data_IF_959520479521
#
_entry.id   IF_959520479521
#
_cell.length_a   1.000
_cell.length_b   1.000
_cell.length_c   1.000
_cell.angle_alpha   90.00
_cell.angle_beta   90.00
_cell.angle_gamma   90.00
#
_symmetry.space_group_name_H-M   'P 1'
#
loop_
_entity.id
_entity.type
_entity.pdbx_description
1 polymer ?
#
# COMPACT_ATOMS: atom_id res chain seq x y z
N UNK A 1 -8.94 -4.07 -5.46
CA UNK A 1 -9.36 -2.57 -6.29
C UNK A 1 -10.10 -2.38 -7.18
N UNK A 2 -10.78 -1.97 -7.78
CA UNK A 2 -11.32 -1.79 -8.87
C UNK A 2 -10.30 -0.83 -9.49
N UNK A 3 -10.08 -0.89 -10.70
CA UNK A 3 -8.74 0.21 -11.00
C UNK A 3 -9.61 1.35 -11.55
N UNK A 4 -9.18 2.51 -10.75
CA UNK A 4 -9.47 3.81 -11.09
C UNK A 4 -10.28 4.47 -12.05
N UNK A 5 -11.03 5.22 -11.98
CA UNK A 5 -12.09 5.35 -13.15
C UNK A 5 -10.98 6.46 -14.14
N UNK A 6 -10.59 7.38 -13.90
CA UNK A 6 -9.74 7.87 -14.31
C UNK A 6 -8.49 7.07 -14.93
N UNK A 7 -7.77 5.88 -14.84
CA UNK A 7 -6.83 4.71 -15.24
C UNK A 7 -7.36 4.29 -16.15
N UNK A 8 -8.90 4.06 -16.49
CA UNK A 8 -9.41 3.43 -17.07
C UNK A 8 -9.66 4.26 -18.27
N UNK A 9 -9.97 5.31 -18.24
CA UNK A 9 -9.77 6.50 -19.03
C UNK A 9 -8.72 6.37 -20.37
N UNK A 10 -7.71 6.77 -18.78
CA UNK A 10 -6.47 6.62 -20.22
C UNK A 10 -5.99 5.80 -21.25
N UNK A 11 -6.49 4.57 -20.20
CA UNK A 11 -5.94 3.34 -21.01
C UNK A 11 -6.68 3.09 -21.82
N UNK A 12 -8.18 3.62 -22.29
CA UNK A 12 -8.98 3.28 -23.54
C UNK A 12 -8.43 4.15 -24.59
N UNK A 13 -7.16 5.17 -24.34
CA UNK A 13 -6.49 6.28 -24.65
C UNK A 13 -4.97 5.75 -25.55
N UNK A 14 -4.16 5.35 -24.45
CA UNK A 14 -2.87 4.80 -24.50
C UNK A 14 -2.88 3.25 -24.69
N UNK A 15 -4.01 2.53 -24.51
CA UNK A 15 -3.41 1.22 -24.48
C UNK A 15 -3.12 0.45 -23.00
N UNK A 16 -1.63 -0.23 -23.93
CA UNK A 16 -0.90 -1.08 -22.44
C UNK A 16 0.67 0.00 -22.32
N UNK A 17 0.47 1.03 -22.90
CA UNK A 17 1.95 1.72 -22.56
C UNK A 17 2.03 2.22 -21.09
N UNK A 18 3.50 2.32 -20.65
CA UNK A 18 3.60 2.73 -19.25
C UNK A 18 3.10 3.96 -19.22
N UNK A 19 2.13 3.57 -17.71
CA UNK A 19 1.30 4.62 -17.30
C UNK A 19 2.48 4.90 -15.81
N UNK A 20 3.10 6.35 -15.47
CA UNK A 20 3.56 6.79 -14.59
C UNK A 20 2.50 6.86 -13.60
N UNK A 21 2.51 6.88 -12.56
CA UNK A 21 1.27 7.16 -11.40
C UNK A 21 2.25 6.96 -9.60
N UNK A 22 1.25 8.06 -8.87
CA UNK A 22 1.48 7.83 -7.59
C UNK A 22 0.84 6.79 -7.06
N UNK A 23 1.55 6.48 -5.95
CA UNK A 23 1.61 5.31 -5.13
C UNK A 23 1.26 5.45 -3.63
N UNK A 24 0.53 4.66 -2.90
CA UNK A 24 0.86 4.86 -1.50
C UNK A 24 0.54 3.14 -0.66
N UNK A 25 1.73 3.32 0.33
CA UNK A 25 1.43 2.42 1.12
C UNK A 25 2.12 2.42 2.38
N UNK A 26 1.32 1.66 3.26
CA UNK A 26 0.46 1.90 4.54
C UNK A 26 1.90 0.76 5.70
N UNK A 27 2.50 1.15 6.83
CA UNK A 27 2.77 0.13 7.35
C UNK A 27 2.16 0.69 8.70
N UNK A 28 0.97 0.02 9.04
CA UNK A 28 -0.34 0.06 9.85
C UNK A 28 0.02 -0.63 11.16
N UNK A 29 0.39 -0.34 12.57
CA UNK A 29 0.38 -1.21 13.76
C UNK A 29 -0.71 -0.90 14.68
N UNK A 30 -0.79 -1.88 15.38
CA UNK A 30 -2.08 -1.60 16.19
C UNK A 30 -1.33 -1.57 17.81
N UNK A 31 -2.22 -1.28 18.66
CA UNK A 31 -1.50 -1.48 20.07
C UNK A 31 -0.22 -2.15 20.91
N UNK A 32 -0.88 -3.27 20.16
CA UNK A 32 -0.09 -4.23 20.66
C UNK A 32 1.21 -4.67 19.97
N UNK A 33 1.31 -3.45 18.34
CA UNK A 33 3.07 -3.60 17.98
C UNK A 33 2.81 -4.31 16.51
N UNK A 34 1.55 -5.14 15.98
CA UNK A 34 1.71 -5.78 14.98
C UNK A 34 1.06 -4.79 13.91
N UNK A 35 1.80 -5.60 12.98
CA UNK A 35 1.55 -5.37 11.69
C UNK A 35 0.20 -5.82 10.85
N UNK A 36 -0.42 -4.83 10.26
CA UNK A 36 -1.43 -5.50 9.26
C UNK A 36 -1.00 -5.47 7.70
N UNK A 37 -1.56 -7.04 7.31
CA UNK A 37 -1.14 -7.27 6.22
C UNK A 37 -2.13 -7.80 5.58
N UNK A 38 -2.42 -7.82 4.06
CA UNK A 38 -3.32 -8.78 2.97
C UNK A 38 -2.63 -9.34 2.32
N UNK A 39 -3.16 -10.88 2.11
CA UNK A 39 -2.70 -11.55 0.83
C UNK A 39 -3.67 -11.01 -0.22
N UNK A 40 -2.59 -11.43 -1.41
CA UNK A 40 -3.26 -10.66 -2.99
C UNK A 40 -3.81 -12.12 -3.53
N UNK A 41 -4.94 -11.97 -3.54
CA UNK A 41 -5.60 -12.54 -4.62
C UNK A 41 -5.36 -12.92 -6.17
N UNK A 42 -4.45 -12.06 -6.55
CA UNK A 42 -3.92 -12.09 -7.64
C UNK A 42 -2.07 -12.86 -7.81
N UNK A 43 -1.94 -12.82 -6.65
CA UNK A 43 0.05 -13.11 -6.61
C UNK A 43 -0.04 -14.45 -5.54
N UNK A 44 -0.99 -14.40 -4.51
CA UNK A 44 -0.96 -15.07 -2.93
C UNK A 44 0.41 -14.20 -2.28
N UNK A 45 0.66 -13.71 -2.57
CA UNK A 45 1.75 -12.89 -1.96
C UNK A 45 1.13 -12.30 -0.49
N UNK A 46 1.61 -12.18 0.34
CA UNK A 46 1.41 -10.96 1.49
C UNK A 46 1.93 -9.78 1.15
N UNK A 47 1.51 -8.82 1.42
CA UNK A 47 1.36 -7.44 1.15
C UNK A 47 1.23 -6.55 2.29
N UNK A 48 2.15 -5.07 2.53
CA UNK A 48 1.27 -4.05 2.70
C UNK A 48 0.28 -3.60 2.36
N UNK A 49 -0.91 -2.99 2.70
CA UNK A 49 -1.88 -2.43 2.46
C UNK A 49 -1.45 -1.28 1.50
N UNK A 50 -1.84 -1.17 0.48
CA UNK A 50 -1.39 0.33 -0.67
C UNK A 50 -2.32 -0.05 -1.60
N UNK A 51 -2.32 1.40 -2.53
CA UNK A 51 -3.33 2.30 -3.36
C UNK A 51 -2.74 2.88 -4.33
N UNK A 52 -3.58 3.60 -5.16
CA UNK A 52 -3.63 4.35 -6.18
C UNK A 52 -3.93 5.78 -5.85
N UNK A 53 -3.63 7.36 -5.50
CA UNK A 53 -4.43 8.40 -5.56
C UNK A 53 -5.24 8.34 -6.57
N UNK A 54 -6.43 9.13 -5.71
CA UNK A 54 -7.26 9.42 -7.47
C UNK A 54 -7.32 10.91 -7.23
N UNK A 55 -7.45 11.68 -8.51
CA UNK A 55 -7.14 12.80 -8.87
C UNK A 55 -7.64 13.79 -7.59
N UNK A 56 -7.18 14.83 -7.12
CA UNK A 56 -7.35 15.77 -5.89
C UNK A 56 -7.30 15.06 -4.30
N UNK A 57 -6.94 13.99 -4.56
CA UNK A 57 -6.56 13.38 -2.63
C UNK A 57 -5.39 13.96 -2.63
N UNK A 58 -5.20 14.11 -1.35
CA UNK A 58 -3.69 13.88 -0.68
C UNK A 58 -3.68 12.49 -0.34
N UNK A 59 -1.86 12.58 -0.66
CA UNK A 59 -1.53 11.01 -0.26
C UNK A 59 -1.84 10.12 1.06
N UNK A 60 -1.93 10.85 2.11
CA UNK A 60 -2.75 10.54 3.25
C UNK A 60 -3.82 9.53 3.57
N UNK A 61 -4.48 10.74 2.45
CA UNK A 61 -6.16 10.35 2.89
C UNK A 61 -6.49 9.43 1.82
N UNK A 62 -5.86 9.44 0.79
CA UNK A 62 -5.82 8.34 -0.51
C UNK A 62 -5.20 7.19 0.80
N UNK A 63 -4.48 7.01 0.99
CA UNK A 63 -3.55 5.66 1.94
C UNK A 63 -5.27 5.22 3.37
N UNK A 64 -5.24 6.28 3.77
CA UNK A 64 -6.72 5.91 4.98
C UNK A 64 -7.66 5.13 4.01
N UNK A 65 -8.35 5.88 3.03
CA UNK A 65 -9.52 5.63 1.98
C UNK A 65 -9.05 4.01 1.47
N UNK A 66 -7.47 3.36 1.20
CA UNK A 66 -7.26 2.35 0.86
C UNK A 66 -6.99 1.27 1.77
N UNK A 67 -6.76 1.76 2.74
CA UNK A 67 -6.57 0.93 3.82
C UNK A 67 -7.90 0.20 4.73
N UNK A 68 -9.21 1.42 4.96
CA UNK A 68 -10.18 1.25 5.52
C UNK A 68 -10.91 0.28 3.89
N UNK A 69 -10.82 0.28 2.55
CA UNK A 69 -11.35 0.06 1.84
C UNK A 69 -10.72 -1.95 1.59
N UNK A 70 -9.42 -2.33 1.88
CA UNK A 70 -9.20 -3.23 1.59
C UNK A 70 -9.60 -4.09 3.04
N UNK A 71 -9.52 -3.76 3.82
CA UNK A 71 -8.55 -4.25 5.51
C UNK A 71 -10.29 -3.99 6.45
N UNK A 72 -10.92 -3.13 5.95
CA UNK A 72 -12.01 -2.87 7.28
C UNK A 72 -10.93 -1.97 8.47
N UNK A 73 -10.03 -1.54 8.22
CA UNK A 73 -9.60 -0.90 9.88
C UNK A 73 -9.33 0.75 9.02
N UNK A 74 -9.71 1.51 10.15
CA UNK A 74 -9.21 2.48 9.86
C UNK A 74 -8.04 2.77 10.93
N UNK A 75 -7.49 4.18 9.92
CA UNK A 75 -6.54 4.33 10.55
C UNK A 75 -5.74 6.17 10.70
N UNK A 76 -4.96 6.52 11.75
CA UNK A 76 -4.02 7.97 11.51
C UNK A 76 -2.78 7.57 10.57
N UNK A 77 -2.75 8.65 9.88
CA UNK A 77 -1.37 8.53 9.23
C UNK A 77 -0.33 9.29 10.02
N UNK A 78 1.13 8.79 10.30
CA UNK A 78 1.80 9.73 11.12
C UNK A 78 2.70 10.39 10.47
N UNK A 79 3.16 9.95 10.00
CA UNK A 79 4.84 10.27 9.58
C UNK A 79 4.83 9.29 8.22
N UNK A 80 6.10 10.11 6.85
CA UNK A 80 6.15 9.78 5.53
C UNK A 80 7.61 8.96 6.19
N UNK A 81 7.39 8.04 5.49
CA UNK A 81 8.62 7.16 5.72
C UNK A 81 9.70 7.12 4.31
N UNK A 82 9.10 7.16 3.03
CA UNK A 82 9.66 7.66 2.08
C UNK A 82 8.95 7.39 0.85
N UNK A 83 9.82 8.19 -0.12
CA UNK A 83 9.31 8.37 -1.54
C UNK A 83 10.41 7.54 -2.13
N UNK A 84 9.57 6.45 -2.86
CA UNK A 84 10.45 5.82 -3.84
C UNK A 84 10.08 5.58 -5.23
N UNK A 85 10.76 5.44 -6.12
CA UNK A 85 10.52 4.58 -7.89
C UNK A 85 10.63 3.73 -7.99
N UNK A 86 9.62 2.92 -7.55
CA UNK A 86 9.70 1.47 -7.94
C UNK A 86 10.21 1.16 -9.67
N UNK A 87 10.62 -0.51 -9.44
CA UNK A 87 10.56 -0.91 -11.17
C UNK A 87 9.26 -0.68 -11.64
N UNK A 88 9.27 -0.96 -13.05
CA UNK A 88 8.09 -0.94 -13.94
C UNK A 88 7.48 -2.45 -13.71
N UNK A 89 5.99 -2.10 -13.29
CA UNK A 89 5.55 -3.72 -13.61
C UNK A 89 4.68 -3.57 -14.59
N UNK A 90 4.42 -5.49 -14.96
CA UNK A 90 3.70 -5.28 -16.59
C UNK A 90 2.56 -6.59 -15.51
N UNK A 91 1.52 -6.13 -15.69
CA UNK A 91 -0.10 -7.06 -14.92
C UNK A 91 -0.21 -7.86 -15.93
N UNK A 92 -0.62 -8.92 -15.81
CA UNK A 92 -1.68 -10.38 -16.36
C UNK A 92 -2.07 -10.05 -17.33
N UNK A 93 -2.88 -8.69 -17.83
CA UNK A 93 -3.58 -8.09 -18.91
C UNK A 93 -2.29 -6.91 -20.24
N UNK A 94 -1.10 -7.11 -19.82
CA UNK A 94 -0.50 -6.50 -20.54
C UNK A 94 -0.19 -5.13 -20.18
N UNK A 95 -0.67 -4.27 -18.97
CA UNK A 95 -0.70 -2.92 -18.67
C UNK A 95 0.51 -3.10 -18.52
N UNK A 96 1.14 -2.00 -18.38
CA UNK A 96 2.85 -1.29 -17.91
C UNK A 96 2.57 -0.17 -17.19
N UNK A 97 2.85 -0.39 -15.75
CA UNK A 97 3.09 0.89 -14.39
C UNK A 97 4.02 1.01 -13.74
N UNK A 98 4.21 2.10 -13.82
CA UNK A 98 5.68 2.38 -12.80
C UNK A 98 5.30 3.50 -11.77
N UNK A 99 5.49 3.05 -10.41
CA UNK A 99 5.07 4.12 -9.30
C UNK A 99 6.20 4.74 -8.88
N UNK A 100 5.42 6.30 -8.28
CA UNK A 100 6.27 6.66 -7.57
C UNK A 100 5.68 6.85 -6.12
N UNK A 101 6.00 5.84 -5.54
CA UNK A 101 5.26 4.64 -3.93
C UNK A 101 5.52 6.27 -2.49
N UNK A 102 4.38 6.10 -2.11
CA UNK A 102 4.94 7.15 -0.66
C UNK A 102 4.44 6.64 0.38
N UNK A 103 5.38 5.89 0.85
CA UNK A 103 5.35 4.73 1.93
C UNK A 103 4.51 5.63 3.92
N UNK A 104 3.80 5.57 4.11
CA UNK A 104 3.90 6.09 5.56
C UNK A 104 3.84 5.13 6.79
N UNK A 105 4.02 5.49 7.77
CA UNK A 105 3.37 4.84 9.08
C UNK A 105 2.05 5.55 9.79
N UNK A 106 1.68 4.26 9.99
CA UNK A 106 0.46 4.58 10.22
C UNK A 106 -0.02 3.54 11.96
N UNK A 107 -1.19 4.76 12.35
CA UNK A 107 -1.74 3.92 13.92
C UNK A 107 -2.82 3.15 13.39
N UNK A 108 -3.22 1.92 13.91
CA UNK A 108 -4.97 1.72 13.87
C UNK A 108 -5.53 2.87 14.86
N UNK A 109 -6.26 3.29 14.40
CA UNK A 109 -8.07 3.84 15.13
C UNK A 109 -9.06 3.62 15.35
N UNK A 110 -9.39 2.17 14.80
CA UNK A 110 -10.73 1.46 15.01
C UNK A 110 -10.75 0.37 13.65
N UNK A 111 -12.07 -0.18 14.02
CA UNK A 111 -12.07 -1.30 12.96
C UNK A 111 -11.92 -2.62 13.09
N UNK A 112 -12.34 -3.09 12.65
CA UNK A 112 -11.61 -4.85 12.75
C UNK A 112 -11.10 -5.34 11.43
N UNK A 113 -10.04 -6.01 11.49
CA UNK A 113 -8.96 -6.34 10.44
C UNK A 113 -10.14 -7.72 9.63
N UNK A 114 -10.94 -7.71 8.53
CA UNK A 114 -10.95 -8.66 7.55
C UNK A 114 -10.81 -8.53 6.01
N UNK A 115 -11.20 -9.67 5.16
CA UNK A 115 -11.24 -9.25 3.85
C UNK A 115 -12.36 -8.44 3.51
N UNK A 116 -12.08 -7.05 3.14
CA UNK A 116 -13.40 -6.15 2.56
C UNK A 116 -13.51 -6.04 1.04
N UNK A 117 -12.69 -6.42 0.31
CA UNK A 117 -13.15 -6.29 -0.80
C UNK A 117 -12.21 -7.63 -1.50
N UNK A 118 -12.57 -7.61 -2.83
CA UNK A 118 -11.97 -9.17 -3.81
C UNK A 118 -10.96 -9.43 -4.10
N UNK A 119 -10.19 -8.43 -3.95
CA UNK A 119 -8.51 -8.28 -3.94
C UNK A 119 -7.55 -8.75 -2.62
N UNK A 120 -8.62 -9.46 -1.70
CA UNK A 120 -7.23 -10.01 -0.86
C UNK A 120 -8.14 -11.06 -0.47
N UNK A 121 -7.31 -12.17 -0.20
CA UNK A 121 -7.41 -13.25 -0.11
C UNK A 121 -7.69 -13.63 1.54
N UNK A 122 -7.13 -13.02 1.82
CA UNK A 122 -6.91 -12.89 3.94
C UNK A 122 -6.07 -11.46 4.03
N UNK A 123 -6.83 -11.14 5.40
CA UNK A 123 -6.17 -10.38 6.02
C UNK A 123 -6.15 -10.26 7.26
N UNK A 124 -4.85 -10.18 8.01
CA UNK A 124 -4.90 -10.39 9.48
C UNK A 124 -3.30 -9.20 10.03
N UNK A 125 -3.13 -9.18 11.24
CA UNK A 125 -1.91 -8.79 12.20
C UNK A 125 -1.09 -10.01 13.06
N UNK A 126 0.18 -9.37 12.20
CA UNK A 126 1.15 -10.40 12.10
C UNK A 126 2.67 -9.28 13.67
N UNK A 127 2.94 -10.36 14.43
CA UNK A 127 4.08 -9.66 15.14
C UNK A 127 4.81 -9.53 14.38
N UNK A 128 5.86 -8.33 14.46
CA UNK A 128 7.13 -8.13 13.59
C UNK A 128 7.89 -9.11 13.63
N UNK A 129 8.22 -9.76 14.54
CA UNK A 129 9.22 -11.36 14.87
C UNK A 129 8.42 -12.48 13.89
N UNK A 130 7.38 -12.49 13.49
CA UNK A 130 6.55 -13.42 13.11
C UNK A 130 5.81 -12.96 11.75
N UNK A 131 6.54 -12.36 10.96
CA UNK A 131 6.05 -11.76 9.90
C UNK A 131 6.25 -12.77 8.62
N UNK A 132 4.74 -13.27 7.93
CA UNK A 132 4.83 -13.96 6.62
C UNK A 132 5.88 -13.38 5.71
N UNK A 133 6.22 -14.22 4.28
CA UNK A 133 7.74 -13.84 3.31
C UNK A 133 6.87 -12.36 3.05
N UNK A 134 7.60 -11.31 3.00
CA UNK A 134 7.24 -9.76 2.55
C UNK A 134 8.33 -9.75 1.29
N UNK A 135 8.38 -9.17 0.55
CA UNK A 135 9.44 -8.39 -0.49
C UNK A 135 9.77 -7.66 0.07
N UNK A 136 11.42 -8.02 0.24
CA UNK A 136 12.42 -6.87 0.67
C UNK A 136 12.19 -5.34 0.78
N UNK A 137 11.56 -4.82 -0.58
CA UNK A 137 10.79 -2.81 -0.45
C UNK A 137 10.24 -3.01 0.92
N UNK A 138 9.61 -3.83 0.95
CA UNK A 138 8.28 -4.26 2.02
C UNK A 138 8.97 -4.09 3.46
N UNK A 139 10.07 -5.33 3.47
CA UNK A 139 10.45 -5.04 5.13
C UNK A 139 11.34 -4.41 5.61
N UNK A 140 11.56 -3.44 4.50
CA UNK A 140 12.62 -2.15 4.94
C UNK A 140 11.40 -0.96 5.10
N UNK A 141 9.90 -0.95 4.76
CA UNK A 141 9.36 -0.52 5.06
C UNK A 141 8.84 -0.54 6.51
N UNK A 142 9.10 -1.91 7.08
CA UNK A 142 8.49 -2.13 8.20
C UNK A 142 9.36 -2.16 9.46
N UNK A 143 10.45 -2.04 9.09
CA UNK A 143 11.98 -1.60 10.11
C UNK A 143 12.27 -0.11 10.34
N UNK A 144 11.53 0.78 8.95
CA UNK A 144 11.69 1.88 8.76
C UNK A 144 10.62 2.82 9.91
N UNK A 145 9.38 1.97 9.79
CA UNK A 145 8.04 2.58 10.57
C UNK A 145 8.27 2.34 12.47
N UNK A 146 9.68 0.92 12.41
CA UNK A 146 9.74 1.12 14.07
C UNK A 146 10.73 1.95 14.47
N UNK A 147 11.83 2.70 13.63
CA UNK A 147 12.87 3.76 13.84
C UNK A 147 11.91 5.15 14.17
N UNK A 148 12.44 5.57 16.06
CA UNK A 148 11.93 6.17 16.23
C UNK A 148 13.10 7.80 16.03
N UNK A 149 11.89 8.85 15.63
CA UNK A 149 12.32 10.31 15.13
C UNK A 149 13.43 9.54 13.59
N UNK A 150 13.26 8.84 13.06
CA UNK A 150 13.81 8.74 11.32
C UNK A 150 13.11 9.58 10.52
N UNK A 151 14.21 10.20 9.79
CA UNK A 151 13.93 11.21 8.81
C UNK A 151 13.03 10.56 7.31
N UNK A 152 12.74 11.13 6.78
CA UNK A 152 11.99 10.56 5.67
C UNK A 152 12.81 10.19 4.57
N UNK A 153 12.91 9.25 4.38
CA UNK A 153 14.03 8.34 3.29
C UNK A 153 13.85 8.95 1.96
N UNK A 154 14.68 9.40 1.17
CA UNK A 154 14.61 9.49 -0.48
C UNK A 154 16.00 8.94 -0.86
N UNK A 155 16.41 8.56 -2.17
CA UNK A 155 17.56 8.51 -3.12
C UNK A 155 18.10 9.29 -3.52
N UNK A 156 18.99 9.85 -3.49
CA UNK A 156 20.16 11.22 -3.89
C UNK A 156 20.44 10.73 -4.98
#
# INVERSE_FOLDING_TARGET
>A
MPVPEFIRSLRERIGSELLWLPGVTGVVVDDAGRVLLGQRSDTGEWALPSGIPEPGEQMAQALAREVAEETGVTVAVDRLLSIDTLPPLTYPNGDVCQFVDHAFACRATGGEAHVADDESLQVGWFPVADLPPLRRDQQRLVALAREDGAETRFVR
#
